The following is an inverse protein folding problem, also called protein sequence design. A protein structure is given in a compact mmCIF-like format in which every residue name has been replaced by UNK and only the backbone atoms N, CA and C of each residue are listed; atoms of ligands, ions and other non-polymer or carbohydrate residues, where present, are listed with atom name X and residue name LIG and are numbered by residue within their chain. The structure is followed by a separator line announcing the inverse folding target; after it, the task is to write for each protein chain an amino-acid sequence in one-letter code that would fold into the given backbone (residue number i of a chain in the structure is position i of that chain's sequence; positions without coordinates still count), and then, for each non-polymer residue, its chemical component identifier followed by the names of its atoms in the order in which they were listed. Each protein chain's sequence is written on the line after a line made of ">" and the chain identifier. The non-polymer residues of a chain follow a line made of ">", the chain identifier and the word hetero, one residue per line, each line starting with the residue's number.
data_IF_637406391580
#
_entry.id   IF_637406391580
#
_cell.length_a   1.000
_cell.length_b   1.000
_cell.length_c   1.000
_cell.angle_alpha   90.00
_cell.angle_beta   90.00
_cell.angle_gamma   90.00
#
_symmetry.space_group_name_H-M   'P 1'
#
loop_
_entity.id
_entity.type
_entity.pdbx_description
1 polymer ?
#
# COMPACT_ATOMS: atom_id res chain seq x y z
N UNK A 1 11.43 -14.60 9.29
CA UNK A 1 12.80 -13.70 8.79
C UNK A 1 12.45 -12.07 9.41
N UNK A 2 13.68 -12.26 10.39
CA UNK A 2 13.40 -11.38 11.40
C UNK A 2 14.22 -10.07 10.95
N UNK A 3 14.65 -9.05 11.66
CA UNK A 3 15.12 -7.64 11.43
C UNK A 3 15.86 -7.33 12.73
N UNK A 4 17.27 -7.06 12.73
CA UNK A 4 17.66 -6.44 14.09
C UNK A 4 18.83 -5.52 13.36
N UNK A 5 19.22 -4.81 14.35
CA UNK A 5 20.32 -3.42 13.66
C UNK A 5 21.18 -2.80 14.70
N UNK A 6 22.03 -2.77 14.39
CA UNK A 6 22.83 -1.65 15.92
C UNK A 6 24.58 -1.29 15.19
N UNK A 7 24.56 0.13 15.50
CA UNK A 7 25.52 0.61 15.10
C UNK A 7 26.62 0.32 15.16
N UNK A 8 27.80 0.45 14.19
CA UNK A 8 29.02 -0.73 14.22
C UNK A 8 29.53 0.08 15.47
N UNK A 9 29.37 1.04 15.58
CA UNK A 9 30.96 1.84 16.93
C UNK A 9 30.41 0.81 18.11
N UNK A 10 28.99 0.44 18.55
CA UNK A 10 28.53 0.28 19.49
C UNK A 10 28.00 -1.51 19.30
N UNK A 11 28.51 -2.45 19.05
CA UNK A 11 28.55 -3.71 18.80
C UNK A 11 28.45 -4.55 20.53
N UNK A 12 29.19 -3.91 21.08
CA UNK A 12 29.76 -4.49 22.71
C UNK A 12 28.03 -3.51 23.57
N UNK A 13 28.19 -2.73 23.01
CA UNK A 13 26.30 -2.49 24.08
C UNK A 13 25.50 -2.81 23.62
N UNK A 14 24.59 -3.82 24.46
CA UNK A 14 23.38 -4.61 24.52
C UNK A 14 22.16 -3.55 24.41
N UNK A 15 22.96 -2.35 24.75
CA UNK A 15 21.67 -1.39 24.79
C UNK A 15 20.85 -0.72 22.99
N UNK A 16 22.32 -0.96 22.75
CA UNK A 16 22.49 -0.09 21.25
C UNK A 16 21.49 -1.33 19.86
N UNK A 17 21.20 -2.47 20.49
CA UNK A 17 20.71 -2.99 19.28
C UNK A 17 19.44 -2.63 19.26
N UNK A 18 18.49 -2.86 18.40
CA UNK A 18 17.44 -2.52 17.89
C UNK A 18 16.20 -4.08 18.51
N UNK A 19 15.06 -3.30 18.67
CA UNK A 19 13.98 -4.60 18.96
C UNK A 19 14.12 -5.52 17.80
N UNK A 20 13.70 -6.67 18.22
CA UNK A 20 13.41 -7.66 16.99
C UNK A 20 12.15 -7.36 16.53
N UNK A 21 12.27 -7.15 15.23
CA UNK A 21 11.05 -7.03 14.00
C UNK A 21 10.65 -8.09 12.94
N UNK A 22 9.86 -9.15 13.30
CA UNK A 22 9.34 -9.93 12.29
C UNK A 22 8.40 -9.46 11.07
N UNK A 23 9.57 -9.60 10.01
CA UNK A 23 9.11 -9.38 8.87
C UNK A 23 8.36 -10.09 7.72
N UNK A 24 8.88 -11.50 7.16
CA UNK A 24 8.04 -12.41 7.25
C UNK A 24 7.96 -13.90 7.66
N UNK A 25 6.57 -14.45 8.01
CA UNK A 25 6.84 -16.22 7.93
C UNK A 25 7.11 -16.71 7.14
N UNK A 26 7.28 -18.05 7.37
CA UNK A 26 7.13 -19.15 6.43
C UNK A 26 8.29 -19.49 5.22
N UNK A 27 8.92 -18.20 5.56
CA UNK A 27 10.41 -18.02 4.76
C UNK A 27 11.15 -19.57 4.83
N UNK A 28 11.85 -20.37 3.33
CA UNK A 28 12.17 -21.29 3.41
C UNK A 28 13.55 -21.41 2.69
N UNK A 29 13.77 -19.86 1.85
CA UNK A 29 15.05 -19.47 0.97
C UNK A 29 15.12 -17.62 1.08
N UNK A 30 15.83 -17.41 1.17
CA UNK A 30 16.35 -15.64 1.28
C UNK A 30 17.72 -15.85 0.08
N UNK A 31 17.59 -14.46 -0.17
CA UNK A 31 18.48 -14.15 -0.93
C UNK A 31 18.98 -12.94 -0.89
N UNK A 32 19.80 -11.90 -0.16
CA UNK A 32 20.01 -10.53 -0.05
C UNK A 32 20.71 -9.82 -1.14
N UNK A 33 20.23 -8.62 -1.63
CA UNK A 33 20.56 -7.75 -2.64
C UNK A 33 20.60 -6.46 -2.20
N UNK A 34 21.87 -6.14 -2.12
CA UNK A 34 22.56 -4.49 -1.92
C UNK A 34 22.82 -3.96 -3.10
N UNK A 35 21.80 -2.72 -2.85
CA UNK A 35 22.10 -1.81 -4.25
C UNK A 35 22.77 -0.78 -3.82
N UNK A 36 24.22 -0.60 -4.13
CA UNK A 36 25.03 0.21 -3.98
C UNK A 36 24.96 1.74 -4.68
N UNK A 37 23.74 1.99 -5.28
CA UNK A 37 23.65 3.21 -5.75
C UNK A 37 22.41 4.09 -5.03
N UNK A 38 21.60 3.54 -4.48
CA UNK A 38 20.53 4.19 -3.71
C UNK A 38 20.09 3.61 -2.21
N UNK A 39 21.46 2.50 -2.03
CA UNK A 39 21.62 1.98 -0.45
C UNK A 39 20.50 1.30 -0.09
N UNK A 40 19.08 1.10 -0.51
CA UNK A 40 18.20 0.80 -0.58
C UNK A 40 18.71 -1.25 -0.20
N UNK A 41 18.18 -1.59 0.75
CA UNK A 41 18.39 -3.30 1.17
C UNK A 41 17.76 -3.57 0.59
N UNK A 42 17.62 -4.69 -0.02
CA UNK A 42 16.83 -5.29 -0.92
C UNK A 42 16.51 -6.88 -1.04
N UNK A 43 15.33 -7.47 0.13
CA UNK A 43 15.72 -9.40 -0.25
C UNK A 43 14.69 -10.34 -0.58
N UNK A 44 14.77 -10.87 -1.68
CA UNK A 44 14.59 -12.07 -1.69
C UNK A 44 13.79 -12.82 -0.75
N UNK A 45 12.71 -13.53 -0.88
CA UNK A 45 12.38 -14.50 -0.06
C UNK A 45 11.47 -15.32 -1.03
N UNK A 46 11.60 -16.82 -0.66
CA UNK A 46 10.81 -17.67 -1.46
C UNK A 46 10.26 -18.85 -0.26
N UNK A 47 9.32 -19.26 0.02
CA UNK A 47 8.83 -20.22 0.98
C UNK A 47 6.98 -20.53 0.78
N UNK A 48 6.60 -21.71 1.50
CA UNK A 48 5.11 -21.59 1.11
C UNK A 48 4.46 -21.22 -0.73
N UNK A 49 5.29 -21.39 -1.36
CA UNK A 49 5.00 -21.74 -2.67
C UNK A 49 4.61 -20.04 -3.29
N UNK A 50 5.12 -19.12 -2.46
CA UNK A 50 5.15 -17.57 -2.87
C UNK A 50 6.97 -17.11 -2.82
N UNK A 51 6.83 -16.49 -3.79
CA UNK A 51 8.20 -15.79 -3.87
C UNK A 51 7.86 -13.84 -3.55
N UNK A 52 8.68 -13.64 -2.80
CA UNK A 52 8.40 -12.44 -2.09
C UNK A 52 9.88 -11.34 -2.16
N UNK A 53 9.56 -10.08 -2.52
CA UNK A 53 10.76 -8.90 -2.66
C UNK A 53 10.39 -8.10 -1.34
N UNK A 54 11.32 -8.03 -0.46
CA UNK A 54 11.37 -7.25 0.67
C UNK A 54 11.99 -5.80 0.78
N UNK A 55 12.04 -4.82 1.02
CA UNK A 55 12.19 -3.79 0.31
C UNK A 55 12.59 -3.08 1.62
N UNK A 56 13.46 -2.32 2.15
CA UNK A 56 13.96 -1.26 3.65
C UNK A 56 13.69 -0.18 3.23
N UNK A 57 13.17 1.05 3.38
CA UNK A 57 12.59 1.88 2.94
C UNK A 57 14.34 2.93 3.78
N UNK A 58 14.52 4.08 3.18
CA UNK A 58 15.58 4.69 3.60
C UNK A 58 15.69 5.25 4.58
N UNK A 59 16.69 5.24 5.44
CA UNK A 59 16.93 6.12 6.93
C UNK A 59 16.16 7.23 7.08
N UNK A 60 15.61 7.85 6.02
CA UNK A 60 15.05 9.25 6.07
C UNK A 60 13.41 9.12 5.75
N UNK A 61 13.01 7.96 6.10
CA UNK A 61 11.56 7.49 5.73
C UNK A 61 11.51 6.30 6.68
N UNK A 62 11.81 6.73 8.37
CA UNK A 62 11.70 5.33 9.03
C UNK A 62 12.03 3.94 8.96
N UNK A 63 13.03 4.14 8.31
CA UNK A 63 13.32 2.61 8.26
C UNK A 63 12.59 1.28 8.33
N UNK A 64 11.09 0.92 7.93
CA UNK A 64 10.33 0.79 7.25
C UNK A 64 10.49 -0.51 6.54
N UNK A 65 10.29 -1.89 6.63
CA UNK A 65 9.88 -3.00 5.61
C UNK A 65 9.06 -3.15 5.22
N UNK A 66 9.07 -3.00 3.68
CA UNK A 66 7.94 -3.25 2.82
C UNK A 66 7.84 -4.35 1.89
N UNK A 67 7.22 -5.73 2.31
CA UNK A 67 7.08 -6.83 1.96
C UNK A 67 5.99 -7.08 0.42
N UNK A 68 6.54 -7.16 -0.31
CA UNK A 68 5.71 -7.25 -2.01
C UNK A 68 5.73 -8.56 -2.61
N UNK A 69 4.35 -9.20 -2.60
CA UNK A 69 4.45 -10.69 -3.45
C UNK A 69 4.63 -10.59 -4.83
N UNK A 70 5.82 -11.09 -5.23
CA UNK A 70 6.23 -11.18 -6.83
C UNK A 70 5.23 -12.22 -7.57
N UNK A 71 4.49 -11.91 -8.17
CA UNK A 71 3.88 -13.04 -8.73
C UNK A 71 4.13 -13.05 -10.29
N UNK A 72 4.57 -14.26 -10.70
CA UNK A 72 5.07 -14.79 -12.13
C UNK A 72 3.54 -14.60 -13.21
N UNK A 73 3.84 -14.32 -14.25
CA UNK A 73 2.43 -14.06 -15.33
C UNK A 73 1.71 -16.07 -15.42
N UNK A 74 0.47 -15.99 -15.16
CA UNK A 74 -0.09 -16.72 -15.03
C UNK A 74 -0.30 -17.54 -16.50
N UNK A 75 -0.79 -18.65 -17.00
CA UNK A 75 -1.23 -18.99 -18.29
C UNK A 75 -2.95 -18.32 -18.47
N UNK A 76 -2.44 -18.00 -19.87
CA UNK A 76 -4.10 -17.33 -20.47
C UNK A 76 -5.32 -18.17 -20.05
N UNK A 77 -5.19 -19.26 -19.81
CA UNK A 77 -6.22 -19.97 -19.32
C UNK A 77 -6.59 -19.76 -17.53
N UNK A 78 -5.67 -19.90 -17.00
CA UNK A 78 -5.57 -19.68 -15.59
C UNK A 78 -6.72 -19.01 -15.25
N UNK A 79 -7.78 -18.96 -13.66
CA UNK A 79 -8.93 -17.79 -13.22
C UNK A 79 -8.02 -16.47 -12.39
N UNK A 80 -8.90 -15.46 -13.18
CA UNK A 80 -8.09 -14.20 -12.13
C UNK A 80 -8.15 -14.48 -11.11
N UNK A 81 -7.38 -13.78 -10.28
CA UNK A 81 -7.11 -13.66 -9.01
C UNK A 81 -7.91 -12.21 -8.35
N UNK A 82 -8.44 -12.14 -7.28
CA UNK A 82 -9.31 -11.06 -6.71
C UNK A 82 -8.36 -10.73 -5.42
N UNK A 83 -8.38 -9.32 -5.67
CA UNK A 83 -7.51 -8.68 -4.30
C UNK A 83 -7.74 -7.38 -4.02
N UNK A 84 -7.69 -7.36 -2.86
CA UNK A 84 -8.25 -5.43 -2.65
C UNK A 84 -7.13 -4.21 -3.02
N UNK A 85 -7.79 -3.08 -3.55
CA UNK A 85 -6.87 -2.32 -4.15
C UNK A 85 -7.73 -1.25 -3.60
N UNK A 86 -6.46 0.06 -3.45
CA UNK A 86 -7.12 1.64 -3.18
C UNK A 86 -7.25 1.93 -4.73
N UNK A 87 -8.51 2.77 -5.30
CA UNK A 87 -8.08 3.41 -6.26
C UNK A 87 -8.27 4.69 -6.63
N UNK A 88 -7.17 5.52 -6.56
CA UNK A 88 -6.99 7.45 -6.83
C UNK A 88 -7.76 7.35 -8.43
N UNK A 89 -8.32 8.26 -8.27
CA UNK A 89 -9.28 9.19 -9.62
C UNK A 89 -9.01 9.86 -9.80
N UNK A 90 -8.41 10.93 -10.34
CA UNK A 90 -7.25 12.26 -10.93
C UNK A 90 -8.18 12.54 -12.02
N UNK A 91 -8.95 13.86 -11.64
CA UNK A 91 -9.53 14.63 -12.86
C UNK A 91 -8.88 15.97 -12.89
N UNK A 92 -8.15 16.08 -13.78
CA UNK A 92 -7.79 17.42 -14.20
C UNK A 92 -8.48 18.24 -15.18
N UNK A 93 -8.85 19.21 -14.58
CA UNK A 93 -9.80 20.42 -14.64
C UNK A 93 -8.98 21.91 -15.10
N UNK A 94 -9.91 22.45 -15.95
CA UNK A 94 -9.49 24.25 -16.23
C UNK A 94 -9.87 25.31 -15.09
N UNK A 95 -8.96 25.87 -14.51
CA UNK A 95 -9.54 26.48 -13.41
C UNK A 95 -11.04 27.69 -13.58
N UNK A 96 -10.81 28.36 -14.76
CA UNK A 96 -11.90 29.20 -14.45
C UNK A 96 -13.26 28.41 -15.45
N UNK A 97 -13.03 27.18 -15.57
CA UNK A 97 -14.53 26.88 -16.29
C UNK A 97 -14.64 25.54 -15.93
N UNK A 98 -13.74 24.52 -14.83
CA UNK A 98 -14.37 23.46 -14.82
C UNK A 98 -14.53 22.34 -15.63
N UNK A 99 -13.64 23.02 -17.06
CA UNK A 99 -13.55 22.18 -18.02
C UNK A 99 -12.29 20.82 -18.33
N UNK A 100 -13.06 19.91 -18.76
CA UNK A 100 -11.74 18.70 -18.59
C UNK A 100 -10.39 19.22 -19.15
N UNK A 101 -9.18 19.33 -19.08
CA UNK A 101 -7.89 19.29 -19.98
C UNK A 101 -7.40 18.03 -20.32
N UNK A 102 -7.84 17.83 -21.81
CA UNK A 102 -7.13 16.53 -22.47
C UNK A 102 -5.92 16.75 -22.82
N UNK A 103 -5.67 15.18 -22.19
CA UNK A 103 -4.18 14.96 -22.69
C UNK A 103 -3.30 15.97 -22.27
N UNK A 104 -3.27 16.26 -21.23
CA UNK A 104 -2.66 17.06 -19.73
C UNK A 104 -1.19 16.24 -19.39
N UNK A 105 0.04 16.32 -19.42
CA UNK A 105 0.81 15.68 -18.50
C UNK A 105 0.46 16.24 -17.02
N UNK A 106 0.85 14.68 -16.07
CA UNK A 106 0.87 15.06 -15.03
C UNK A 106 1.88 14.81 -14.30
N UNK A 107 2.64 15.07 -13.38
CA UNK A 107 3.77 14.70 -12.65
C UNK A 107 3.53 13.92 -11.30
N UNK A 108 4.03 12.65 -11.18
CA UNK A 108 3.51 11.73 -10.22
C UNK A 108 4.96 10.96 -9.47
N UNK A 109 4.89 11.43 -7.76
CA UNK A 109 5.65 11.11 -7.06
C UNK A 109 5.39 10.32 -5.71
N UNK A 110 6.08 9.97 -4.98
CA UNK A 110 5.81 8.83 -3.97
C UNK A 110 6.90 9.01 -3.13
N UNK A 111 6.63 9.15 -1.40
CA UNK A 111 7.93 9.20 -0.39
C UNK A 111 8.73 7.62 -0.86
N UNK A 112 7.94 6.35 -1.18
CA UNK A 112 8.31 5.00 -0.80
C UNK A 112 7.92 4.59 -2.02
N UNK A 113 8.82 3.56 -2.46
CA UNK A 113 8.64 3.19 -3.74
C UNK A 113 7.76 1.63 -3.46
N UNK A 114 7.06 2.68 -4.48
CA UNK A 114 5.29 1.55 -4.57
C UNK A 114 4.96 1.28 -6.29
N UNK A 115 5.15 0.10 -5.85
CA UNK A 115 4.42 -0.39 -7.11
C UNK A 115 2.42 -0.30 -7.64
N UNK A 116 1.89 0.45 -8.65
CA UNK A 116 1.16 0.79 -8.94
C UNK A 116 0.66 0.56 -10.65
N UNK A 117 -1.05 0.46 -10.52
CA UNK A 117 -1.03 0.96 -12.31
C UNK A 117 -1.80 2.08 -12.58
N UNK A 118 -1.29 2.44 -13.21
CA UNK A 118 -1.98 3.63 -13.91
C UNK A 118 -2.00 3.65 -15.25
N UNK A 119 -3.80 4.01 -15.43
CA UNK A 119 -4.64 3.34 -16.46
C UNK A 119 -4.23 2.03 -17.49
N UNK A 120 -4.34 1.01 -16.32
CA UNK A 120 -3.92 -0.42 -16.54
C UNK A 120 -2.45 -0.68 -16.76
N UNK A 121 -1.30 0.32 -17.13
CA UNK A 121 -0.18 0.18 -17.09
C UNK A 121 0.14 -0.27 -15.94
N UNK A 122 1.82 -1.07 -16.11
CA UNK A 122 2.36 -1.25 -14.59
C UNK A 122 3.58 0.16 -14.49
N UNK A 123 3.66 0.77 -13.33
CA UNK A 123 4.48 1.33 -12.80
C UNK A 123 5.11 1.41 -11.22
N UNK A 124 6.22 1.83 -11.38
CA UNK A 124 6.87 1.75 -9.79
C UNK A 124 7.35 3.11 -9.92
N UNK A 125 5.96 3.85 -8.71
CA UNK A 125 6.58 5.05 -8.13
C UNK A 125 7.55 5.23 -7.50
N UNK A 126 8.18 6.20 -7.17
CA UNK A 126 9.82 6.64 -6.13
C UNK A 126 9.60 8.36 -6.28
N UNK A 127 10.20 8.64 -4.82
CA UNK A 127 10.40 10.26 -4.63
C UNK A 127 10.95 10.84 -6.10
N UNK A 128 11.38 10.20 -7.30
CA UNK A 128 11.29 10.77 -8.68
C UNK A 128 10.37 10.76 -9.16
N UNK A 129 9.91 12.17 -9.69
CA UNK A 129 8.76 12.29 -10.48
C UNK A 129 8.59 11.71 -11.56
N UNK A 130 7.53 11.07 -12.09
CA UNK A 130 7.42 10.43 -13.02
C UNK A 130 6.49 11.21 -14.04
N UNK A 131 6.31 11.36 -15.48
CA UNK A 131 5.59 12.18 -16.49
C UNK A 131 4.21 11.19 -17.03
N UNK A 132 2.94 11.50 -16.78
CA UNK A 132 1.57 10.73 -16.99
C UNK A 132 0.91 11.79 -17.60
N UNK A 133 1.04 10.95 -19.38
CA UNK A 133 -0.05 11.84 -19.68
C UNK A 133 -1.42 11.60 -19.47
N UNK A 134 -2.27 12.48 -18.86
CA UNK A 134 -3.80 12.04 -18.72
C UNK A 134 -4.56 12.10 -20.37
N UNK A 135 -5.60 11.02 -19.84
CA UNK A 135 -6.76 10.80 -21.08
C UNK A 135 -7.40 11.94 -21.97
N UNK A 136 -8.34 11.87 -22.78
CA UNK A 136 -8.15 12.65 -23.41
C UNK A 136 -9.63 13.44 -23.04
N UNK A 137 -10.20 13.14 -21.48
CA UNK A 137 -10.95 13.37 -20.73
C UNK A 137 -10.19 14.24 -19.29
N UNK A 138 -9.09 14.23 -19.94
CA UNK A 138 -8.40 14.81 -18.60
C UNK A 138 -8.32 13.95 -17.37
N UNK A 139 -8.52 12.45 -17.15
CA UNK A 139 -8.69 11.99 -16.51
C UNK A 139 -8.02 10.41 -16.15
N UNK A 140 -7.52 10.59 -14.84
CA UNK A 140 -6.32 9.62 -14.89
C UNK A 140 -6.54 8.74 -13.90
N UNK A 141 -6.28 6.95 -13.71
CA UNK A 141 -7.01 5.84 -13.05
C UNK A 141 -5.22 5.67 -12.17
N UNK A 142 -5.01 5.54 -10.88
CA UNK A 142 -3.92 4.88 -10.39
C UNK A 142 -4.46 3.99 -9.29
N UNK A 143 -4.18 2.89 -9.81
CA UNK A 143 -4.31 1.54 -8.58
C UNK A 143 -3.70 1.10 -8.06
N UNK A 144 -3.61 1.11 -6.38
CA UNK A 144 -2.66 0.26 -5.55
C UNK A 144 -3.26 -0.91 -5.12
N UNK A 145 -2.54 -2.19 -4.91
CA UNK A 145 -2.87 -3.18 -4.52
C UNK A 145 -1.84 -2.99 -3.17
N UNK A 146 -2.22 -2.64 -2.17
CA UNK A 146 -1.28 -2.88 -0.73
C UNK A 146 -1.70 -4.01 0.04
N UNK A 147 -0.92 -4.38 0.56
CA UNK A 147 -1.19 -5.81 1.41
C UNK A 147 -1.25 -5.41 2.66
N UNK A 148 -1.37 -4.47 2.92
CA UNK A 148 -1.58 -3.89 4.38
C UNK A 148 -2.54 -2.55 4.84
N UNK A 149 -2.79 -1.95 5.66
CA UNK A 149 -3.18 -0.77 5.84
C UNK A 149 -2.57 0.59 5.41
N UNK A 150 -1.22 0.93 4.49
CA UNK A 150 -0.05 1.59 4.78
C UNK A 150 -0.15 1.43 2.70
N UNK A 151 -1.59 2.44 2.47
CA UNK A 151 -1.34 3.48 1.39
C UNK A 151 -0.83 3.96 0.89
N UNK A 152 0.13 3.86 -0.34
CA UNK A 152 1.37 5.41 -0.54
C UNK A 152 0.24 6.70 -0.47
N UNK A 153 0.77 7.61 -0.15
CA UNK A 153 0.72 9.16 -0.36
C UNK A 153 0.86 9.82 -1.56
N UNK A 154 0.38 9.76 -2.67
CA UNK A 154 0.52 10.10 -4.04
C UNK A 154 0.93 11.70 -3.70
N UNK A 155 2.19 12.10 -4.99
CA UNK A 155 1.79 13.92 -4.68
C UNK A 155 2.06 13.82 -6.15
N UNK A 156 0.81 14.65 -6.34
CA UNK A 156 0.64 15.01 -8.01
C UNK A 156 0.44 16.70 -8.32
N UNK A 157 1.36 17.00 -9.61
CA UNK A 157 2.05 17.94 -9.79
C UNK A 157 1.50 18.28 -11.34
N UNK A 158 1.20 19.45 -11.38
CA UNK A 158 0.70 20.20 -12.29
C UNK A 158 0.82 21.50 -12.84
N UNK A 159 2.24 22.15 -13.54
CA UNK A 159 2.98 23.07 -13.64
C UNK A 159 3.32 23.86 -12.04
N UNK A 160 2.49 24.59 -11.69
CA UNK A 160 2.74 25.52 -10.61
C UNK A 160 1.93 24.87 -9.25
N UNK A 161 1.35 24.00 -9.33
CA UNK A 161 0.31 23.11 -8.40
C UNK A 161 0.48 21.97 -8.50
N UNK A 162 0.83 21.64 -6.89
CA UNK A 162 0.90 20.29 -6.46
C UNK A 162 -0.26 19.88 -5.18
N UNK A 163 -0.81 18.93 -5.44
CA UNK A 163 -1.70 18.35 -4.22
C UNK A 163 -0.88 16.76 -3.82
N UNK A 164 -1.43 16.62 -2.47
CA UNK A 164 -0.69 15.62 -2.07
C UNK A 164 -2.42 14.35 -1.45
N UNK A 165 -2.42 13.52 -1.98
CA UNK A 165 -3.57 13.08 -1.49
C UNK A 165 -3.12 11.53 -0.97
N UNK A 166 -3.22 10.97 0.39
CA UNK A 166 -3.06 10.19 0.70
C UNK A 166 -4.41 9.20 0.88
N UNK A 167 -4.70 7.63 -0.25
CA UNK A 167 -6.06 7.45 0.22
C UNK A 167 -6.72 6.43 1.33
N UNK A 168 -5.97 6.59 2.59
CA UNK A 168 -5.82 6.20 3.88
C UNK A 168 -6.46 7.36 5.05
N UNK A 169 -6.36 8.76 4.30
CA UNK A 169 -6.66 9.53 5.22
C UNK A 169 -8.25 10.00 5.84
N UNK A 170 -9.19 9.90 4.58
CA UNK A 170 -10.21 9.16 5.17
C UNK A 170 -10.91 8.25 5.72
N UNK A 171 -10.44 6.96 5.64
CA UNK A 171 -9.94 5.60 6.41
C UNK A 171 -9.76 5.79 8.32
N UNK A 172 -8.83 6.72 8.50
CA UNK A 172 -8.14 7.29 9.74
C UNK A 172 -9.08 7.75 10.32
N UNK A 173 -9.66 9.17 9.38
CA UNK A 173 -10.69 9.91 10.37
C UNK A 173 -11.84 9.60 10.46
N UNK A 174 -12.20 8.12 9.85
CA UNK A 174 -13.46 7.53 9.88
C UNK A 174 -13.19 6.70 11.14
N UNK A 175 -11.90 5.73 11.48
CA UNK A 175 -11.28 5.34 12.51
C UNK A 175 -11.51 5.97 13.55
N UNK A 176 -10.73 7.19 13.86
CA UNK A 176 -10.47 8.25 14.53
C UNK A 176 -12.05 8.35 15.42
N UNK A 177 -12.97 9.05 14.18
CA UNK A 177 -14.59 9.21 14.93
C UNK A 177 -14.73 8.23 15.81
N UNK A 178 -14.53 7.06 15.44
CA UNK A 178 -15.41 5.88 16.69
C UNK A 178 -14.54 5.50 17.91
N UNK A 179 -14.27 6.96 18.37
CA UNK A 179 -13.88 7.01 19.94
C UNK A 179 -14.62 6.61 21.18
N UNK A 180 -15.67 6.28 21.01
CA UNK A 180 -16.81 5.96 22.36
C UNK A 180 -17.32 4.34 22.45
N UNK A 181 -17.00 3.81 23.66
CA UNK A 181 -17.68 2.58 23.68
C UNK A 181 -18.77 2.23 23.20
N UNK A 182 -19.80 3.36 22.86
CA UNK A 182 -21.41 3.33 22.45
C UNK A 182 -20.96 3.15 20.69
N UNK A 183 -20.04 3.81 20.27
CA UNK A 183 -19.72 3.99 18.83
C UNK A 183 -19.32 3.19 18.10
N UNK A 184 -18.34 2.11 18.61
CA UNK A 184 -17.87 0.90 18.52
C UNK A 184 -18.41 -0.20 18.31
N UNK A 185 -19.54 -0.16 19.34
CA UNK A 185 -20.80 -1.31 19.23
C UNK A 185 -21.45 -1.26 17.76
N UNK A 186 -21.90 0.04 17.94
CA UNK A 186 -22.75 -0.32 16.72
C UNK A 186 -22.15 -0.16 15.64
N UNK A 187 -20.82 -0.42 15.40
CA UNK A 187 -20.06 -0.48 14.33
C UNK A 187 -20.35 -1.80 13.46
N UNK A 188 -21.28 -1.34 12.51
CA UNK A 188 -21.64 -2.41 11.17
C UNK A 188 -20.48 -1.82 9.72
N UNK A 189 -19.89 -4.14 9.71
CA UNK A 189 -19.13 -3.84 8.85
C UNK A 189 -19.48 -4.57 7.61
N UNK A 190 -19.28 -4.41 6.52
CA UNK A 190 -19.79 -5.78 5.04
C UNK A 190 -18.55 -7.16 5.70
N UNK A 191 -19.51 -8.08 6.06
CA UNK A 191 -18.59 -9.40 6.48
C UNK A 191 -18.57 -10.52 5.03
N UNK A 192 -19.04 -9.70 3.61
CA UNK A 192 -18.59 -10.34 2.37
C UNK A 192 -18.51 -9.43 1.36
N UNK A 193 -17.26 -9.18 0.90
CA UNK A 193 -16.72 -8.44 -0.22
C UNK A 193 -16.13 -9.27 -1.52
N UNK A 194 -17.28 -8.73 -2.57
CA UNK A 194 -16.67 -9.43 -3.61
C UNK A 194 -15.60 -8.66 -4.91
N UNK A 195 -15.30 -8.95 -5.71
CA UNK A 195 -14.50 -7.89 -6.68
C UNK A 195 -15.82 -7.23 -7.56
N UNK A 196 -15.85 -6.20 -7.08
CA UNK A 196 -16.56 -4.82 -7.00
C UNK A 196 -17.78 -4.32 -6.44
N UNK A 197 -17.71 -4.84 -5.13
CA UNK A 197 -18.23 -4.40 -4.26
C UNK A 197 -18.65 -5.09 -2.79
N UNK A 198 -19.93 -4.93 -2.16
CA UNK A 198 -20.44 -5.38 -1.53
C UNK A 198 -21.58 -6.42 -2.22
N UNK A 199 -21.77 -7.68 -1.70
CA UNK A 199 -22.52 -8.61 -2.26
C UNK A 199 -24.08 -7.90 -1.66
N UNK A 200 -25.31 -7.43 -2.63
CA UNK A 200 -26.72 -7.31 -2.18
C UNK A 200 -27.13 -8.10 -1.34
N UNK A 201 -26.53 -9.31 -0.28
CA UNK A 201 -27.08 -9.76 0.84
C UNK A 201 -26.43 -9.09 1.82
N UNK A 202 -27.00 -8.01 2.58
CA UNK A 202 -26.58 -7.67 3.83
C UNK A 202 -26.53 -8.99 5.47
N UNK A 203 -25.34 -9.25 4.98
CA UNK A 203 -25.17 -10.08 6.61
C UNK A 203 -24.25 -8.95 7.45
N UNK A 204 -24.78 -7.70 7.88
CA UNK A 204 -24.23 -7.01 8.90
C UNK A 204 -24.16 -7.01 10.00
N UNK A 205 -22.35 -8.03 10.66
CA UNK A 205 -22.18 -8.34 11.56
C UNK A 205 -21.89 -7.27 12.76
N UNK A 206 -22.49 -7.18 13.99
CA UNK A 206 -22.60 -6.13 15.02
C UNK A 206 -21.20 -6.77 15.63
N UNK A 207 -20.54 -5.95 15.93
CA UNK A 207 -18.66 -6.16 16.56
C UNK A 207 -18.60 -7.04 18.07
N UNK A 208 -19.85 -7.06 18.52
CA UNK A 208 -20.04 -8.07 19.78
C UNK A 208 -19.85 -9.34 19.87
N UNK A 209 -20.10 -10.37 18.98
CA UNK A 209 -20.47 -11.88 19.02
C UNK A 209 -18.89 -12.38 19.07
N UNK A 210 -18.35 -12.49 20.30
CA UNK A 210 -17.68 -13.11 20.95
C UNK A 210 -18.31 -13.51 21.66
N UNK A 211 -18.63 -15.35 21.41
CA UNK A 211 -19.31 -16.45 21.94
C UNK A 211 -18.80 -16.30 23.41
N UNK A 212 -20.09 -16.46 24.58
CA UNK A 212 -18.62 -16.68 25.88
C UNK A 212 -19.02 -18.08 26.08
N UNK A 213 -17.89 -18.95 26.45
CA UNK A 213 -17.92 -19.97 26.77
C UNK A 213 -19.00 -20.66 27.95
N UNK A 214 -19.88 -21.36 27.26
CA UNK A 214 -20.63 -21.90 28.47
C UNK A 214 -19.97 -23.18 29.13
N UNK A 215 -20.03 -22.73 30.46
CA UNK A 215 -18.87 -23.47 32.02
C UNK A 215 -19.93 -24.69 31.81
N UNK A 216 -19.84 -25.55 32.03
CA UNK A 216 -20.20 -26.91 33.19
C UNK A 216 -19.09 -26.90 33.54
#
# INVERSE_FOLDING_TARGET
>A
MYYLACPTDQLEDSGAWSALLAILSQVERLSPYFNRTDGGNKIFTAGNGKLWRVIQDPAATENIWHAQEITLAAAPEAEPTNFKSDTTSIHVLQFDKDLPIANVIVDLSVKTRTPVYIDGLYYVLSSTLIQVMAETTGFLTVIEAPDDLHAATLTISLDNTSLRISPMDHTFAKIASRDSAYKTRDTQFPSQTVAGGIMDHQITEPSSSLRQPMTL
#
